data_IF_229536447230
#
_entry.id   IF_229536447230
#
_cell.length_a   1.000
_cell.length_b   1.000
_cell.length_c   1.000
_cell.angle_alpha   90.00
_cell.angle_beta   90.00
_cell.angle_gamma   90.00
#
_symmetry.space_group_name_H-M   'P 1'
#
loop_
_entity.id
_entity.type
_entity.pdbx_description
1 polymer ?
#
# COMPACT_ATOMS: atom_id res chain seq x y z
N UNK A 1 -76.43 -13.66 31.72
CA UNK A 1 -75.82 -13.43 31.97
C UNK A 1 -74.48 -13.16 31.35
N UNK A 2 -73.74 -11.97 30.53
CA UNK A 2 -72.88 -12.34 29.26
C UNK A 2 -71.94 -11.35 29.55
N UNK A 3 -70.95 -12.01 29.84
CA UNK A 3 -69.72 -10.74 30.27
C UNK A 3 -68.83 -10.62 28.81
N UNK A 4 -69.03 -9.13 28.17
CA UNK A 4 -68.31 -8.71 26.85
C UNK A 4 -66.42 -8.33 27.87
N UNK A 5 -65.52 -9.61 26.76
CA UNK A 5 -63.99 -8.99 27.08
C UNK A 5 -63.65 -8.34 26.08
N UNK A 6 -63.63 -6.84 26.60
CA UNK A 6 -62.54 -6.31 25.04
C UNK A 6 -60.95 -6.81 24.95
N UNK A 7 -60.52 -6.79 23.53
CA UNK A 7 -59.31 -6.66 23.33
C UNK A 7 -58.91 -5.62 22.99
N UNK A 8 -57.58 -5.07 23.94
CA UNK A 8 -56.95 -4.25 23.07
C UNK A 8 -55.98 -4.38 22.77
N UNK A 9 -55.70 -4.39 20.97
CA UNK A 9 -54.84 -4.62 20.17
C UNK A 9 -54.07 -3.37 20.49
N UNK A 10 -52.69 -3.84 20.69
CA UNK A 10 -51.30 -2.56 20.98
C UNK A 10 -50.67 -2.57 19.58
N UNK A 11 -50.71 -1.77 18.73
CA UNK A 11 -50.16 -1.29 17.60
C UNK A 11 -48.20 -0.80 17.97
N UNK A 12 -47.55 -2.42 17.86
CA UNK A 12 -46.28 -1.77 17.41
C UNK A 12 -46.07 -1.47 16.26
N UNK A 13 -45.53 0.25 16.42
CA UNK A 13 -45.38 1.09 15.72
C UNK A 13 -43.21 0.81 14.96
N UNK A 14 -43.15 -0.61 14.16
CA UNK A 14 -41.96 -0.67 13.40
C UNK A 14 -41.75 0.88 12.39
N UNK A 15 -41.07 1.53 13.11
CA UNK A 15 -40.56 3.02 11.95
C UNK A 15 -38.95 3.01 12.45
N UNK A 16 -38.00 3.19 11.89
CA UNK A 16 -36.54 3.59 11.83
C UNK A 16 -35.49 3.26 11.58
N UNK A 17 -35.10 1.84 10.97
CA UNK A 17 -34.10 1.29 10.38
C UNK A 17 -33.55 1.69 9.11
N UNK A 18 -34.71 1.89 8.16
CA UNK A 18 -34.17 1.83 6.20
C UNK A 18 -33.69 3.40 5.55
N UNK A 19 -33.65 4.47 6.65
CA UNK A 19 -33.25 5.44 6.05
C UNK A 19 -31.51 5.92 6.65
N UNK A 20 -30.85 5.38 7.07
CA UNK A 20 -29.18 5.29 6.91
C UNK A 20 -28.39 4.30 6.42
N UNK A 21 -29.56 3.20 5.55
CA UNK A 21 -28.67 2.92 4.72
C UNK A 21 -28.35 3.35 3.73
N UNK A 22 -29.45 4.10 3.09
CA UNK A 22 -29.80 4.42 1.57
C UNK A 22 -28.83 5.85 1.26
N UNK A 23 -28.18 6.50 2.53
CA UNK A 23 -27.75 7.83 2.50
C UNK A 23 -26.09 7.32 2.07
N UNK A 24 -25.63 6.29 2.65
CA UNK A 24 -24.37 5.85 2.51
C UNK A 24 -24.02 5.49 1.41
N UNK A 25 -24.87 4.34 0.61
CA UNK A 25 -24.71 4.09 -0.67
C UNK A 25 -24.61 5.18 -1.60
N UNK A 26 -25.72 5.87 -1.19
CA UNK A 26 -25.72 7.26 -2.74
C UNK A 26 -23.84 8.27 -2.46
N UNK A 27 -23.14 8.22 -1.32
CA UNK A 27 -22.07 8.65 -1.03
C UNK A 27 -21.27 8.18 -1.29
N UNK A 28 -21.02 6.39 -1.27
CA UNK A 28 -20.53 5.90 -2.08
C UNK A 28 -20.17 5.97 -3.97
N UNK A 29 -21.63 5.57 -4.21
CA UNK A 29 -21.64 6.34 -5.41
C UNK A 29 -20.72 7.57 -5.41
N UNK A 30 -21.12 8.37 -5.26
CA UNK A 30 -20.65 9.44 -5.58
C UNK A 30 -19.12 9.81 -5.59
N UNK A 31 -18.93 9.03 -4.21
CA UNK A 31 -17.25 9.07 -4.66
C UNK A 31 -16.71 8.23 -5.65
N UNK A 32 -16.72 7.02 -5.92
CA UNK A 32 -16.57 6.53 -7.13
C UNK A 32 -16.63 7.24 -8.31
N UNK A 33 -17.36 8.13 -8.49
CA UNK A 33 -18.13 8.98 -10.10
C UNK A 33 -16.29 9.78 -9.55
N UNK A 34 -16.52 10.58 -7.97
CA UNK A 34 -15.29 11.73 -8.34
C UNK A 34 -13.84 11.04 -8.49
N UNK A 35 -13.67 9.98 -8.05
CA UNK A 35 -12.46 8.98 -8.42
C UNK A 35 -12.57 8.72 -10.13
N UNK A 36 -13.59 8.71 -11.07
CA UNK A 36 -13.79 8.40 -12.48
C UNK A 36 -13.64 9.47 -12.97
N UNK A 37 -13.84 11.23 -12.13
CA UNK A 37 -13.69 12.04 -12.56
C UNK A 37 -11.83 12.63 -12.63
N UNK A 38 -11.60 12.23 -11.80
CA UNK A 38 -10.30 12.53 -11.05
C UNK A 38 -9.65 11.70 -12.22
N UNK A 39 -9.77 10.39 -12.69
CA UNK A 39 -8.93 9.62 -13.81
C UNK A 39 -9.01 10.26 -14.97
N UNK A 40 -9.85 10.61 -15.62
CA UNK A 40 -10.25 11.60 -16.87
C UNK A 40 -9.44 13.46 -16.57
N UNK A 41 -9.27 13.60 -15.68
CA UNK A 41 -8.87 14.86 -15.81
C UNK A 41 -7.22 14.29 -15.46
N UNK A 42 -6.41 13.28 -14.86
CA UNK A 42 -5.15 12.51 -14.70
C UNK A 42 -5.12 12.46 -16.03
N UNK A 43 -5.79 12.14 -17.36
CA UNK A 43 -5.07 11.59 -18.40
C UNK A 43 -4.52 10.30 -18.76
N UNK A 44 -5.23 9.16 -18.12
CA UNK A 44 -4.48 7.80 -18.14
C UNK A 44 -5.40 7.04 -16.78
N UNK A 45 -4.60 5.84 -16.32
CA UNK A 45 -5.27 5.22 -15.54
C UNK A 45 -5.26 5.15 -14.15
N UNK A 46 -5.81 5.02 -13.01
CA UNK A 46 -6.00 5.68 -11.72
C UNK A 46 -6.44 4.19 -11.18
N UNK A 47 -5.90 3.65 -10.50
CA UNK A 47 -6.30 2.38 -9.79
C UNK A 47 -6.24 2.42 -8.31
N UNK A 48 -7.26 2.52 -7.61
CA UNK A 48 -7.56 3.03 -6.57
C UNK A 48 -8.23 1.69 -5.30
N UNK A 49 -8.14 1.21 -4.13
CA UNK A 49 -8.51 0.59 -3.00
C UNK A 49 -8.23 1.17 -1.69
N UNK A 50 -9.05 1.39 -0.95
CA UNK A 50 -9.20 2.11 0.22
C UNK A 50 -10.33 0.95 0.76
N UNK A 51 -9.36 1.12 2.37
CA UNK A 51 -10.30 0.27 3.25
C UNK A 51 -10.05 0.89 4.35
N UNK A 52 -11.16 1.39 5.23
CA UNK A 52 -11.25 1.87 7.15
C UNK A 52 -11.32 0.45 7.50
N UNK A 53 -10.71 0.42 8.66
CA UNK A 53 -10.07 -0.71 9.22
C UNK A 53 -11.01 -1.09 10.44
N UNK A 54 -11.81 0.17 10.75
CA UNK A 54 -12.48 0.04 11.85
C UNK A 54 -14.05 0.08 11.41
N UNK A 55 -14.26 0.44 10.24
CA UNK A 55 -15.74 0.04 9.89
C UNK A 55 -15.83 -0.99 8.97
N UNK A 56 -15.01 -1.32 8.33
CA UNK A 56 -14.61 -2.57 7.59
C UNK A 56 -15.41 -2.26 5.94
N UNK A 57 -15.50 -0.19 5.63
CA UNK A 57 -15.88 0.17 4.59
C UNK A 57 -14.62 0.37 3.48
N UNK A 58 -14.94 0.31 2.57
CA UNK A 58 -14.34 -0.06 1.13
C UNK A 58 -14.83 1.42 -0.05
N UNK A 59 -13.69 1.85 -0.79
CA UNK A 59 -13.73 3.24 -1.92
C UNK A 59 -12.35 2.20 -2.62
N UNK A 60 -13.47 2.17 -3.82
CA UNK A 60 -12.46 1.54 -5.03
C UNK A 60 -12.87 1.66 -6.53
N UNK A 61 -11.30 2.03 -7.00
CA UNK A 61 -11.69 2.45 -8.60
C UNK A 61 -10.65 1.70 -9.57
N UNK A 62 -11.09 0.61 -10.41
CA UNK A 62 -10.23 0.00 -11.02
C UNK A 62 -9.64 -1.58 -9.92
N UNK A 63 -9.88 -1.56 -8.87
CA UNK A 63 -9.36 -2.07 -7.85
C UNK A 63 -8.53 -3.53 -8.20
N UNK A 64 -9.26 -3.97 -9.12
CA UNK A 64 -9.03 -5.67 -9.59
C UNK A 64 -8.37 -5.58 -11.10
N UNK A 65 -8.09 -4.26 -11.89
CA UNK A 65 -7.05 -4.04 -12.48
C UNK A 65 -5.91 -4.24 -12.28
N UNK A 66 -4.94 -4.95 -13.19
CA UNK A 66 -3.02 -5.31 -13.25
C UNK A 66 -2.78 -3.61 -13.17
N UNK A 67 -1.43 -3.41 -12.46
CA UNK A 67 -0.90 -2.42 -12.61
C UNK A 67 0.52 -2.98 -12.17
N UNK A 68 1.54 -2.28 -13.21
CA UNK A 68 3.10 -2.55 -13.00
C UNK A 68 3.62 -1.53 -11.34
N UNK A 69 3.66 -2.68 -9.95
CA UNK A 69 4.08 -2.46 -8.84
C UNK A 69 4.83 -1.23 -8.79
N UNK A 70 6.21 -0.96 -9.73
CA UNK A 70 7.26 -0.47 -8.95
C UNK A 70 7.68 -0.63 -7.93
N UNK A 71 8.52 0.25 -7.25
CA UNK A 71 9.34 0.45 -5.87
C UNK A 71 8.41 -0.12 -4.81
N UNK A 72 6.59 -0.37 -5.00
CA UNK A 72 5.99 -0.67 -3.88
C UNK A 72 6.23 -2.13 -3.62
N UNK A 73 7.00 -2.84 -4.49
CA UNK A 73 7.00 -4.01 -4.33
C UNK A 73 8.37 -4.35 -3.23
N UNK A 74 8.82 -3.13 -2.81
CA UNK A 74 9.96 -2.98 -1.88
C UNK A 74 9.42 -3.89 -0.29
N UNK A 75 8.42 -3.09 -0.14
CA UNK A 75 7.19 -3.66 0.82
C UNK A 75 7.33 -4.59 1.23
N UNK A 76 6.68 -5.59 0.15
CA UNK A 76 7.16 -7.41 0.03
C UNK A 76 8.53 -7.72 0.37
N UNK A 77 9.52 -7.81 -0.25
CA UNK A 77 11.45 -7.92 0.16
C UNK A 77 11.35 -7.83 1.33
N UNK A 78 11.36 -6.48 1.92
CA UNK A 78 11.69 -6.48 3.20
C UNK A 78 10.99 -7.16 4.14
N UNK A 79 9.80 -7.10 3.80
CA UNK A 79 8.77 -8.59 4.84
C UNK A 79 8.98 -9.48 4.79
N UNK A 80 9.53 -9.91 3.75
CA UNK A 80 10.32 -11.25 3.17
C UNK A 80 11.58 -11.26 4.65
N UNK A 81 12.09 -10.66 3.92
CA UNK A 81 13.26 -10.30 4.98
C UNK A 81 12.85 -10.77 6.95
N UNK A 82 12.10 -10.05 7.11
CA UNK A 82 11.95 -10.01 8.19
C UNK A 82 11.26 -11.08 9.03
N UNK A 83 10.28 -11.75 7.58
CA UNK A 83 9.70 -13.02 8.07
C UNK A 83 11.08 -14.19 8.38
N UNK A 84 11.77 -14.31 7.33
CA UNK A 84 13.39 -15.41 7.35
C UNK A 84 13.95 -14.94 8.19
N UNK A 85 14.13 -13.90 8.89
CA UNK A 85 14.60 -13.68 10.47
C UNK A 85 13.95 -14.75 11.65
N UNK A 86 13.32 -14.91 11.82
CA UNK A 86 12.28 -15.91 12.58
C UNK A 86 13.45 -17.49 12.51
N UNK A 87 13.76 -17.84 10.98
CA UNK A 87 14.18 -19.03 11.50
C UNK A 87 15.75 -18.77 11.26
N UNK A 88 15.76 -17.38 11.26
CA UNK A 88 17.65 -17.48 10.91
C UNK A 88 18.09 -16.13 12.04
N UNK A 89 18.28 -16.44 12.71
CA UNK A 89 19.01 -15.59 14.53
C UNK A 89 20.43 -14.84 14.01
N UNK A 90 19.99 -14.03 13.84
CA UNK A 90 21.37 -12.77 13.50
C UNK A 90 21.00 -12.17 12.66
N UNK A 91 19.87 -13.10 11.44
CA UNK A 91 19.90 -12.53 9.68
C UNK A 91 20.00 -10.65 9.68
N UNK A 92 19.62 -9.74 10.66
CA UNK A 92 19.57 -8.31 10.37
C UNK A 92 20.75 -7.87 10.78
N UNK A 93 21.71 -8.51 11.17
CA UNK A 93 22.90 -8.29 11.88
C UNK A 93 24.04 -8.47 11.02
N UNK A 94 23.70 -9.41 10.04
CA UNK A 94 24.54 -9.91 9.16
C UNK A 94 25.04 -9.08 7.91
N UNK A 95 25.72 -8.50 8.02
CA UNK A 95 26.35 -7.56 6.97
C UNK A 95 26.80 -7.99 5.51
N UNK A 96 26.45 -7.62 4.74
CA UNK A 96 26.36 -7.59 3.09
C UNK A 96 27.31 -6.94 2.38
N UNK A 97 28.67 -7.08 2.20
CA UNK A 97 29.49 -6.94 1.20
C UNK A 97 29.16 -7.07 -0.02
N UNK A 98 29.22 -5.48 -0.73
CA UNK A 98 28.87 -5.31 -2.55
C UNK A 98 30.02 -4.45 -2.96
N UNK A 99 30.28 -4.15 -4.21
CA UNK A 99 31.33 -3.58 -5.19
C UNK A 99 30.64 -2.42 -5.28
N UNK A 100 31.18 -1.31 -6.18
CA UNK A 100 31.17 0.05 -6.79
C UNK A 100 30.46 -1.04 -8.15
N UNK A 101 30.17 -2.12 -8.63
CA UNK A 101 29.82 -2.48 -9.93
C UNK A 101 28.27 -2.94 -9.62
N UNK A 102 27.75 -3.15 -7.94
CA UNK A 102 26.49 -3.59 -7.64
C UNK A 102 26.01 -2.81 -7.20
N UNK A 103 26.03 -1.51 -7.53
CA UNK A 103 25.71 0.77 -7.74
C UNK A 103 24.30 1.02 -8.99
N UNK A 104 23.36 0.76 -8.29
CA UNK A 104 22.34 1.34 -9.42
C UNK A 104 22.46 2.68 -9.39
N UNK A 105 21.80 2.96 -10.39
CA UNK A 105 21.60 4.34 -10.38
C UNK A 105 20.59 4.74 -9.67
N UNK A 106 19.95 4.83 -8.64
CA UNK A 106 19.10 4.82 -7.68
C UNK A 106 19.53 4.25 -6.77
N UNK A 107 20.05 4.77 -5.67
CA UNK A 107 21.20 3.91 -4.74
C UNK A 107 21.81 4.96 -3.61
N UNK A 108 20.67 6.09 -2.92
CA UNK A 108 21.17 7.13 -2.39
C UNK A 108 21.89 6.49 -1.24
N UNK A 109 21.89 5.82 -0.41
CA UNK A 109 22.45 5.29 1.18
C UNK A 109 23.29 4.52 0.69
N UNK A 110 23.11 3.15 -0.36
CA UNK A 110 24.20 2.05 -0.46
C UNK A 110 25.58 2.28 -1.17
N UNK A 111 24.97 3.11 -2.10
CA UNK A 111 26.31 4.35 -2.32
C UNK A 111 27.02 5.21 -1.90
N UNK A 112 26.98 5.36 -0.88
CA UNK A 112 27.90 5.69 0.56
C UNK A 112 28.68 4.75 1.19
N UNK A 113 28.41 3.54 1.15
CA UNK A 113 28.65 2.30 2.25
C UNK A 113 29.66 1.24 1.58
N UNK A 114 29.77 1.64 0.11
CA UNK A 114 30.60 0.38 -0.82
C UNK A 114 31.81 -0.08 -0.11
N UNK A 115 32.10 0.91 0.97
CA UNK A 115 33.96 0.40 1.34
C UNK A 115 33.47 -0.54 2.65
N UNK A 116 32.67 -0.71 3.05
CA UNK A 116 31.93 -1.36 4.85
C UNK A 116 31.08 -2.26 4.65
N UNK A 117 30.25 -2.05 3.75
CA UNK A 117 29.38 -2.95 3.50
C UNK A 117 27.94 -2.55 4.54
N UNK A 118 26.59 -2.73 3.96
CA UNK A 118 25.59 -2.75 4.95
C UNK A 118 25.10 -4.06 5.57
N UNK A 119 24.80 -4.15 6.61
CA UNK A 119 24.14 -5.08 7.38
C UNK A 119 22.69 -5.02 7.09
N UNK A 120 21.91 -6.31 7.04
CA UNK A 120 20.93 -6.61 6.33
C UNK A 120 19.35 -5.44 6.75
N UNK A 121 19.37 -5.10 8.30
CA UNK A 121 18.44 -4.24 8.62
C UNK A 121 19.20 -2.46 7.72
N UNK A 122 20.45 -2.16 7.45
CA UNK A 122 20.15 -1.24 7.31
C UNK A 122 19.94 -1.08 5.52
N UNK A 123 20.33 -2.00 4.88
CA UNK A 123 19.65 -2.43 3.61
C UNK A 123 17.98 -2.32 3.64
N UNK A 124 17.48 -2.68 4.92
CA UNK A 124 15.72 -2.82 4.49
C UNK A 124 15.27 -1.17 4.79
N UNK A 125 16.00 -0.54 6.02
CA UNK A 125 15.99 0.78 5.91
C UNK A 125 15.95 1.81 5.15
N UNK A 126 17.31 1.53 4.66
CA UNK A 126 17.59 2.36 2.91
C UNK A 126 16.76 1.61 1.95
N UNK A 127 16.27 0.42 1.49
CA UNK A 127 15.16 0.05 0.96
C UNK A 127 13.51 0.53 1.02
N UNK A 128 13.45 0.61 2.56
CA UNK A 128 12.18 1.74 2.32
C UNK A 128 12.26 2.73 2.54
N UNK A 129 12.87 3.54 2.70
CA UNK A 129 12.67 5.07 3.47
C UNK A 129 13.30 5.67 2.28
N UNK A 130 14.38 5.58 1.79
CA UNK A 130 14.72 6.19 0.44
C UNK A 130 14.09 5.33 -1.00
N UNK A 131 14.14 3.99 -1.12
CA UNK A 131 13.74 3.19 -1.94
C UNK A 131 15.43 2.95 -2.75
N UNK A 132 15.93 2.59 -2.11
CA UNK A 132 17.56 2.49 -2.48
C UNK A 132 17.07 0.94 -3.24
N UNK A 133 17.57 1.38 -4.85
CA UNK A 133 17.65 0.21 -5.67
C UNK A 133 18.73 -1.14 -5.35
N UNK A 134 19.66 -0.59 -4.92
CA UNK A 134 20.62 -1.21 -4.68
C UNK A 134 20.79 -2.29 -3.43
N UNK A 135 19.48 -1.41 -2.71
CA UNK A 135 19.58 -1.69 -1.39
C UNK A 135 18.96 -3.54 -1.29
N UNK A 136 17.60 -3.27 -2.31
CA UNK A 136 16.66 -3.74 -2.40
C UNK A 136 17.01 -4.96 -3.64
N UNK A 137 18.30 -4.82 -4.49
CA UNK A 137 18.37 -5.95 -5.04
C UNK A 137 19.61 -7.13 -4.59
N UNK A 138 20.30 -6.43 -3.46
CA UNK A 138 20.92 -6.93 -2.34
C UNK A 138 20.10 -7.68 -1.58
N UNK A 139 18.87 -7.54 -1.07
CA UNK A 139 18.10 -7.74 0.13
C UNK A 139 16.74 -8.73 -0.94
N UNK A 140 16.97 -8.23 -2.27
CA UNK A 140 16.90 -9.92 -3.07
C UNK A 140 17.55 -10.94 -3.27
N UNK A 141 19.00 -11.09 -3.35
CA UNK A 141 19.92 -12.02 -3.63
C UNK A 141 20.08 -12.79 -1.99
N UNK A 142 19.97 -11.96 -1.36
CA UNK A 142 19.81 -12.74 0.36
C UNK A 142 18.79 -13.38 0.52
N UNK A 143 17.75 -12.85 -0.28
CA UNK A 143 16.25 -14.11 -0.24
C UNK A 143 16.76 -15.45 -1.22
N UNK A 144 17.44 -15.14 -2.29
CA UNK A 144 17.76 -16.21 -3.46
C UNK A 144 16.82 -15.82 -4.51
N UNK A 145 16.64 -14.57 -4.85
CA UNK A 145 16.47 -14.52 -6.00
C UNK A 145 14.55 -13.68 -6.07
N UNK A 146 13.72 -13.28 -6.66
CA UNK A 146 12.76 -12.53 -7.01
C UNK A 146 11.19 -13.68 -6.78
N UNK A 147 11.56 -14.51 -6.68
CA UNK A 147 10.78 -15.71 -6.68
C UNK A 147 10.46 -16.19 -5.27
N UNK A 148 11.66 -16.24 -4.25
CA UNK A 148 11.75 -16.44 -3.13
C UNK A 148 10.16 -15.05 -2.25
N UNK A 149 10.42 -13.93 -2.97
CA UNK A 149 9.75 -12.83 -2.73
C UNK A 149 8.51 -13.25 -2.84
N UNK A 150 7.91 -13.54 -3.99
CA UNK A 150 6.44 -14.02 -4.24
C UNK A 150 6.03 -14.96 -3.34
N UNK A 151 7.14 -16.40 -3.06
CA UNK A 151 6.58 -17.61 -2.32
C UNK A 151 6.08 -16.98 -1.05
N UNK A 152 7.04 -15.70 -0.33
CA UNK A 152 6.20 -15.48 0.83
C UNK A 152 4.90 -14.17 0.55
N UNK A 153 4.73 -14.00 -0.25
CA UNK A 153 3.69 -13.11 -0.79
C UNK A 153 2.45 -14.35 -0.92
N UNK A 154 2.41 -15.58 -1.57
CA UNK A 154 1.21 -16.26 -1.55
C UNK A 154 1.28 -17.15 0.07
N UNK A 155 2.39 -17.21 0.77
CA UNK A 155 1.48 -17.47 2.08
C UNK A 155 1.16 -16.66 3.10
N UNK A 156 1.01 -15.41 2.50
CA UNK A 156 0.06 -14.38 2.85
C UNK A 156 -1.21 -14.64 2.39
N UNK A 157 -1.55 -15.57 1.01
CA UNK A 157 -3.10 -15.68 0.51
C UNK A 157 -2.98 -14.86 -0.55
N UNK A 158 -1.99 -14.16 -0.83
CA UNK A 158 -1.86 -13.71 -2.28
C UNK A 158 -1.83 -14.59 -3.48
N UNK A 159 -2.48 -14.37 -4.40
CA UNK A 159 -2.51 -15.31 -5.47
C UNK A 159 -2.49 -14.60 -7.06
N UNK A 160 -2.33 -13.25 -6.62
CA UNK A 160 -2.19 -12.11 -7.98
C UNK A 160 -1.04 -11.40 -8.11
N UNK A 161 -0.32 -10.62 -6.82
CA UNK A 161 1.16 -10.19 -6.94
C UNK A 161 2.03 -11.13 -8.01
N UNK A 162 2.87 -10.62 -8.58
CA UNK A 162 3.94 -11.32 -9.37
C UNK A 162 4.76 -10.39 -8.86
N UNK A 163 6.63 -11.23 -8.83
CA UNK A 163 7.94 -10.90 -8.36
C UNK A 163 8.87 -11.74 -9.29
N UNK A 164 9.16 -11.21 -10.73
CA UNK A 164 9.55 -11.51 -11.93
C UNK A 164 11.12 -11.62 -11.82
N UNK A 165 11.23 -10.15 -11.57
CA UNK A 165 13.01 -9.44 -12.29
C UNK A 165 13.25 -8.68 -11.38
N UNK A 166 14.38 -7.60 -11.44
CA UNK A 166 15.17 -7.23 -10.40
C UNK A 166 15.18 -5.69 -10.48
N UNK A 167 15.47 -5.16 -9.69
CA UNK A 167 15.65 -3.55 -9.93
C UNK A 167 16.90 -3.32 -11.27
N UNK A 168 16.72 -2.58 -12.21
CA UNK A 168 15.40 -1.69 -12.30
C UNK A 168 14.41 -2.29 -13.41
N UNK A 169 14.58 -3.32 -14.01
CA UNK A 169 14.13 -3.73 -15.14
C UNK A 169 12.58 -3.87 -14.70
N UNK A 170 12.04 -4.09 -13.11
CA UNK A 170 10.90 -4.45 -12.64
C UNK A 170 10.19 -3.26 -12.96
N UNK A 171 10.11 -2.29 -13.40
CA UNK A 171 10.30 -1.28 -13.50
C UNK A 171 9.89 -1.02 -14.93
N UNK A 172 9.66 -1.86 -15.82
CA UNK A 172 9.42 -1.77 -17.24
C UNK A 172 8.13 -2.69 -17.52
N UNK A 173 6.90 -1.76 -17.99
CA UNK A 173 6.00 -2.71 -18.19
C UNK A 173 6.41 -3.75 -19.41
N UNK A 174 5.85 -4.95 -19.01
CA UNK A 174 5.92 -6.23 -20.00
C UNK A 174 5.03 -7.28 -19.47
N UNK A 175 3.62 -6.90 -19.94
CA UNK A 175 2.46 -8.15 -19.70
C UNK A 175 2.24 -8.10 -18.11
N UNK A 176 2.17 -8.78 -17.76
CA UNK A 176 1.95 -9.33 -16.35
C UNK A 176 3.34 -9.17 -15.60
N UNK A 177 4.40 -9.08 -15.82
CA UNK A 177 5.79 -8.86 -15.07
C UNK A 177 5.25 -8.12 -14.07
N UNK A 178 5.81 -8.10 -12.81
CA UNK A 178 6.36 -7.20 -11.75
C UNK A 178 4.89 -6.24 -11.63
N UNK A 179 3.25 -7.35 -11.88
CA UNK A 179 2.24 -6.67 -11.73
C UNK A 179 1.63 -7.06 -10.01
N UNK A 180 0.86 -6.45 -9.73
CA UNK A 180 -0.08 -6.61 -8.74
C UNK A 180 -1.79 -5.96 -8.97
N UNK A 181 -2.58 -5.69 -8.04
CA UNK A 181 -3.97 -4.96 -8.22
C UNK A 181 -3.98 -3.56 -6.88
N UNK A 182 -4.55 -2.84 -6.92
CA UNK A 182 -4.81 -1.81 -5.53
C UNK A 182 -5.49 -2.60 -4.94
N UNK A 183 -6.45 -3.50 -4.69
CA UNK A 183 -7.00 -4.26 -3.53
C UNK A 183 -6.10 -5.27 -3.05
N UNK A 184 -5.26 -5.52 -4.17
CA UNK A 184 -3.76 -6.51 -3.14
C UNK A 184 -3.15 -6.11 -2.87
N UNK A 185 -2.50 -5.18 -3.02
CA UNK A 185 -1.32 -4.39 -2.83
C UNK A 185 -1.96 -4.05 -1.12
N UNK A 186 -3.01 -3.46 -0.78
CA UNK A 186 -4.26 -2.49 0.17
C UNK A 186 -3.80 -3.91 1.14
N UNK A 187 -4.99 -5.27 0.85
CA UNK A 187 -4.56 -6.07 1.51
C UNK A 187 -3.69 -6.89 2.17
N UNK A 188 -2.15 -7.12 1.01
CA UNK A 188 -0.86 -7.21 1.95
C UNK A 188 -0.55 -6.17 2.69
N UNK A 189 -0.74 -4.92 2.26
CA UNK A 189 -0.03 -4.05 3.37
C UNK A 189 -0.98 -4.07 4.51
N UNK A 190 -1.95 -4.27 4.64
CA UNK A 190 -2.76 -4.42 5.67
C UNK A 190 -2.30 -5.57 6.59
N UNK A 191 -2.26 -6.88 6.18
CA UNK A 191 -1.72 -8.19 6.61
C UNK A 191 -0.33 -7.71 7.64
N UNK A 192 0.54 -7.11 6.69
CA UNK A 192 1.59 -6.84 6.93
C UNK A 192 2.14 -5.59 7.94
N UNK A 193 1.32 -4.78 8.09
CA UNK A 193 1.52 -3.72 8.96
C UNK A 193 0.41 -3.60 10.49
N UNK A 194 -0.48 -4.46 10.16
CA UNK A 194 -1.94 -4.19 10.87
C UNK A 194 -1.88 -5.60 11.51
N UNK A 195 -2.08 -6.46 10.86
CA UNK A 195 -2.53 -7.82 11.32
C UNK A 195 -1.12 -9.24 11.66
N UNK A 196 -1.50 -10.30 11.28
CA UNK A 196 -0.55 -11.34 11.66
C UNK A 196 0.01 -11.65 10.36
N UNK A 197 0.39 -11.17 9.54
CA UNK A 197 1.72 -10.97 8.34
C UNK A 197 3.18 -10.86 8.89
N UNK A 198 3.50 -10.57 9.57
CA UNK A 198 4.40 -10.54 10.47
C UNK A 198 4.46 -10.51 12.25
N UNK A 199 5.09 -11.35 12.54
CA UNK A 199 5.06 -11.06 14.17
C UNK A 199 4.96 -9.28 14.57
N UNK A 200 4.62 -9.64 15.99
CA UNK A 200 5.51 -7.88 16.53
C UNK A 200 6.51 -7.04 16.20
N UNK A 201 7.78 -7.58 16.22
CA UNK A 201 9.02 -6.78 16.26
C UNK A 201 9.01 -6.62 14.41
N UNK A 202 8.87 -7.27 13.91
CA UNK A 202 8.52 -6.62 12.32
C UNK A 202 7.65 -6.22 11.97
N UNK A 203 6.68 -5.99 12.34
CA UNK A 203 5.31 -5.24 12.48
C UNK A 203 6.38 -3.94 13.05
N UNK A 204 6.51 -4.19 13.73
CA UNK A 204 7.21 -2.69 14.50
C UNK A 204 8.44 -1.81 13.54
N UNK A 205 9.50 -2.72 13.25
CA UNK A 205 10.04 -2.25 12.32
C UNK A 205 9.67 -1.80 10.36
N UNK A 206 8.92 -2.49 10.13
CA UNK A 206 8.20 -2.42 8.98
C UNK A 206 7.73 -0.99 9.31
N UNK A 207 6.84 -0.90 10.10
CA UNK A 207 6.17 0.22 9.73
C UNK A 207 6.74 1.72 10.75
N UNK A 208 7.91 1.33 11.55
CA UNK A 208 8.97 2.18 11.83
C UNK A 208 9.77 2.83 10.89
N UNK A 209 10.19 1.86 9.83
CA UNK A 209 10.58 2.70 8.04
C UNK A 209 9.30 3.52 7.30
N UNK A 210 8.23 2.76 7.25
CA UNK A 210 7.13 3.24 6.62
C UNK A 210 7.10 4.74 6.40
N UNK A 211 6.90 4.92 8.29
CA UNK A 211 6.34 5.68 8.68
C UNK A 211 7.52 7.11 8.34
N UNK A 212 9.04 6.41 8.48
CA UNK A 212 10.04 7.46 8.08
C UNK A 212 10.55 7.59 6.61
N UNK A 213 9.34 6.95 5.83
CA UNK A 213 9.60 7.12 4.19
C UNK A 213 10.17 8.85 3.52
N UNK A 214 10.91 8.97 2.81
CA UNK A 214 11.44 10.19 2.92
C UNK A 214 10.63 10.58 1.10
N UNK A 215 10.15 9.68 0.71
CA UNK A 215 9.79 9.70 -0.88
C UNK A 215 8.18 9.86 -1.07
N UNK A 216 7.65 10.23 0.18
CA UNK A 216 6.05 10.06 -0.22
C UNK A 216 5.19 11.33 0.21
N UNK A 217 6.10 12.73 0.72
CA UNK A 217 5.58 13.96 0.78
C UNK A 217 4.69 14.48 -0.32
N UNK A 218 4.61 13.83 -1.46
CA UNK A 218 3.62 14.91 -2.71
C UNK A 218 2.65 13.69 -3.20
N UNK A 219 2.75 12.70 -2.38
CA UNK A 219 1.51 11.71 -2.94
C UNK A 219 0.41 11.65 -1.74
N UNK A 220 0.42 10.42 -1.20
CA UNK A 220 -0.63 9.81 0.12
C UNK A 220 -0.68 11.18 1.01
N UNK A 221 0.88 11.27 1.60
CA UNK A 221 1.19 12.73 2.81
C UNK A 221 0.48 13.74 2.90
N UNK A 222 0.37 14.01 0.86
CA UNK A 222 -0.16 15.72 1.01
C UNK A 222 -2.06 15.62 1.09
N UNK A 223 -2.32 13.91 1.18
CA UNK A 223 -3.59 13.71 1.03
C UNK A 223 -4.37 13.75 1.97
N UNK A 224 -3.38 13.66 3.02
CA UNK A 224 -4.19 13.34 4.60
C UNK A 224 -3.74 14.87 5.40
N UNK A 225 -5.38 15.03 6.02
CA UNK A 225 -5.16 16.12 7.30
C UNK A 225 -3.99 16.38 8.22
N UNK A 226 -2.86 17.54 8.86
CA UNK A 226 -2.19 17.70 9.41
C UNK A 226 -2.55 17.36 10.62
N UNK A 227 -0.74 16.49 11.30
CA UNK A 227 -1.05 15.72 12.46
C UNK A 227 -1.24 14.22 12.53
N UNK A 228 -1.70 13.77 11.22
CA UNK A 228 -1.67 12.46 11.01
C UNK A 228 -0.69 11.73 10.83
N UNK A 229 -0.58 10.42 11.34
CA UNK A 229 0.73 9.78 11.14
C UNK A 229 0.53 8.95 9.58
N UNK A 230 0.91 8.63 8.79
CA UNK A 230 1.20 7.96 7.70
C UNK A 230 2.58 7.23 7.53
N UNK A 231 2.46 6.10 7.07
CA UNK A 231 3.48 4.80 6.97
C UNK A 231 3.09 4.61 5.33
N UNK A 232 4.13 5.27 4.22
CA UNK A 232 4.25 4.85 2.92
C UNK A 232 5.27 4.13 2.35
N UNK A 233 5.09 3.88 1.28
CA UNK A 233 5.84 3.30 0.12
C UNK A 233 5.44 3.76 -1.19
N UNK A 234 6.34 4.52 -1.80
CA UNK A 234 6.31 5.17 -3.07
C UNK A 234 6.44 4.08 -4.16
N UNK A 235 6.28 4.31 -5.64
CA UNK A 235 6.52 3.78 -6.83
C UNK A 235 7.38 4.98 -7.59
N UNK A 236 8.06 4.22 -8.68
CA UNK A 236 7.81 5.53 -9.75
C UNK A 236 8.56 4.30 -11.24
N UNK A 237 7.83 4.43 -12.29
CA UNK A 237 8.29 4.27 -13.33
C UNK A 237 9.07 4.43 -14.45
N UNK A 238 9.41 4.13 -15.44
CA UNK A 238 9.90 4.95 -16.52
C UNK A 238 9.19 5.65 -17.43
N UNK A 239 7.29 5.45 -17.48
CA UNK A 239 6.72 6.04 -18.27
C UNK A 239 5.58 6.90 -17.68
N UNK A 240 6.45 7.36 -16.22
CA UNK A 240 5.40 8.67 -15.47
C UNK A 240 4.77 7.79 -14.50
N UNK A 241 4.91 6.26 -14.37
CA UNK A 241 4.24 5.06 -13.49
C UNK A 241 4.45 6.14 -11.92
N UNK A 242 3.38 6.20 -11.43
CA UNK A 242 3.22 6.86 -10.07
C UNK A 242 2.02 6.51 -9.34
N UNK A 243 3.09 5.35 -7.75
CA UNK A 243 2.16 4.38 -7.14
C UNK A 243 2.53 4.91 -5.64
N UNK A 244 1.82 4.53 -4.75
CA UNK A 244 2.00 5.31 -3.37
C UNK A 244 0.96 4.05 -2.72
N UNK A 245 1.26 3.23 -1.35
CA UNK A 245 0.49 2.59 -1.16
C UNK A 245 0.78 3.09 0.62
N UNK A 246 -0.22 2.83 1.36
CA UNK A 246 -0.30 3.67 3.01
C UNK A 246 -1.07 3.34 3.57
N UNK A 247 -0.50 3.20 5.24
CA UNK A 247 -1.37 2.75 6.73
C UNK A 247 -1.41 4.16 7.13
N UNK A 248 -2.68 4.64 7.43
CA UNK A 248 -2.94 5.82 7.68
C UNK A 248 -3.51 6.06 8.95
N UNK A 249 -3.25 6.39 9.99
CA UNK A 249 -3.19 6.80 11.78
C UNK A 249 -3.86 7.95 11.96
N UNK A 250 -5.15 7.76 11.70
CA UNK A 250 -6.29 8.92 12.57
C UNK A 250 -5.97 9.14 13.69
N UNK A 251 -6.00 10.21 14.67
CA UNK A 251 -5.99 10.17 15.98
C UNK A 251 -7.12 9.77 16.39
N UNK A 252 -7.52 8.69 17.25
CA UNK A 252 -8.39 8.34 18.06
C UNK A 252 -9.68 7.57 16.86
N UNK A 253 -8.95 7.09 16.15
CA UNK A 253 -9.71 6.23 14.96
C UNK A 253 -8.93 4.68 14.70
N UNK A 254 -9.53 3.83 14.25
CA UNK A 254 -8.65 2.92 13.28
C UNK A 254 -8.12 3.24 12.45
N UNK A 255 -7.05 2.44 11.55
CA UNK A 255 -6.33 3.07 10.55
C UNK A 255 -6.77 2.44 9.58
N UNK A 256 -6.64 3.66 8.62
CA UNK A 256 -6.95 3.74 7.37
C UNK A 256 -5.69 3.23 6.14
N UNK A 257 -6.21 2.10 5.02
CA UNK A 257 -5.39 1.17 4.56
C UNK A 257 -5.40 1.61 3.19
N UNK A 258 -4.67 2.64 2.34
CA UNK A 258 -4.90 3.05 0.88
C UNK A 258 -3.76 2.47 0.10
N UNK A 259 -3.96 1.77 -1.37
CA UNK A 259 -3.07 1.88 -2.41
C UNK A 259 -3.50 2.84 -3.85
N UNK A 260 -2.98 3.41 -4.08
CA UNK A 260 -2.86 4.58 -5.31
C UNK A 260 -2.48 4.05 -5.86
N UNK A 261 -2.38 3.45 -7.68
CA UNK A 261 -1.74 3.77 -8.62
C UNK A 261 -2.05 4.62 -9.72
N UNK A 262 -0.98 5.04 -10.36
CA UNK A 262 -1.48 6.24 -11.55
C UNK A 262 -0.12 5.68 -12.71
N UNK A 263 -1.14 5.47 -13.91
CA UNK A 263 -0.32 5.19 -15.47
C UNK A 263 -0.47 6.16 -16.13
N UNK A 264 -0.04 7.24 -16.14
CA UNK A 264 -0.53 8.42 -17.77
C UNK A 264 -0.45 7.74 -19.00
N UNK A 265 -0.74 8.49 -19.71
CA UNK A 265 -1.02 8.33 -21.27
C UNK A 265 -0.06 9.41 -21.78
N UNK A 266 0.42 10.07 -21.10
CA UNK A 266 1.91 11.08 -21.84
C UNK A 266 2.75 10.69 -20.60
N UNK A 267 4.03 9.82 -21.00
CA UNK A 267 4.86 9.41 -20.22
C UNK A 267 6.12 10.65 -19.39
N UNK A 268 5.80 12.06 -19.65
CA UNK A 268 6.40 13.01 -19.53
C UNK A 268 5.32 13.85 -18.17
N UNK A 269 3.57 13.26 -18.24
CA UNK A 269 2.91 13.61 -16.83
C UNK A 269 3.47 13.88 -15.88
N UNK A 270 3.58 15.39 -14.90
CA UNK A 270 3.84 15.58 -13.55
C UNK A 270 2.91 15.51 -12.55
N UNK A 271 1.44 15.01 -13.54
CA UNK A 271 0.22 14.74 -12.55
C UNK A 271 0.39 14.01 -11.45
N UNK A 272 0.50 12.51 -11.92
CA UNK A 272 0.68 11.59 -10.70
C UNK A 272 0.89 11.60 -9.30
N UNK A 273 1.83 12.62 -8.65
CA UNK A 273 1.52 12.70 -7.18
C UNK A 273 0.41 13.51 -6.99
N UNK A 274 0.15 14.70 -7.64
CA UNK A 274 -1.30 14.96 -7.13
C UNK A 274 -2.39 14.25 -6.98
N UNK A 275 -2.09 13.71 -8.17
CA UNK A 275 -3.12 12.94 -8.27
C UNK A 275 -4.00 11.92 -7.10
N UNK A 276 -2.83 11.25 -6.69
CA UNK A 276 -2.25 10.14 -5.14
C UNK A 276 -3.18 10.64 -4.63
N UNK A 277 -2.50 12.22 -4.16
CA UNK A 277 -2.84 13.08 -2.95
C UNK A 277 -4.12 13.40 -3.37
N UNK A 278 -5.28 13.72 -4.13
CA UNK A 278 -6.25 13.89 -4.46
C UNK A 278 -7.03 12.69 -4.71
N UNK A 279 -7.09 11.26 -4.84
CA UNK A 279 -7.66 10.12 -4.29
C UNK A 279 -7.32 10.01 -3.01
N UNK A 280 -6.66 9.68 -2.34
CA UNK A 280 -6.15 10.02 -0.81
C UNK A 280 -7.41 10.73 -0.89
N UNK A 281 -8.05 11.93 -0.69
CA UNK A 281 -8.75 13.06 -0.16
C UNK A 281 -10.06 13.02 -0.11
N UNK A 282 -10.21 12.16 -1.52
CA UNK A 282 -11.50 11.10 -1.70
C UNK A 282 -12.18 10.40 -0.73
N UNK A 283 -11.20 9.40 -0.75
CA UNK A 283 -11.05 8.01 0.17
C UNK A 283 -11.25 8.56 1.48
N UNK A 284 -10.40 9.62 1.99
CA UNK A 284 -10.94 9.74 3.63
C UNK A 284 -12.12 10.58 3.68
N UNK A 285 -12.78 11.67 2.70
CA UNK A 285 -13.67 11.89 2.51
C UNK A 285 -15.12 10.64 2.56
N UNK A 286 -14.87 9.82 1.81
CA UNK A 286 -16.07 8.76 1.82
C UNK A 286 -15.55 7.91 3.42
N UNK A 287 -15.11 7.96 3.91
CA UNK A 287 -15.15 7.09 5.10
C UNK A 287 -15.12 8.55 5.78
N UNK A 288 -15.90 9.73 6.27
CA UNK A 288 -15.83 10.37 7.18
C UNK A 288 -14.97 10.79 8.52
N UNK A 289 -13.85 10.68 7.51
CA UNK A 289 -12.02 11.00 8.01
C UNK A 289 -11.90 11.97 8.03
#
# INVERSE_FOLDING_TARGET
>A
MISRRAVLVGGLSAVGVAAVGCSRTDDRQQKSTELASLENDFGGRLGVHALDTGSGDTLSHRANERFIMCSTVKTFIVSAILHRRLSEPGLLDKRIQYTQADIMEWAPIASQHVAEGMTVSELCDATIRYSDNTGANLLIAELGGPKETEKYVRSLGDNVSRMDRLEEQLNIPDGDLDTSTPLQLATNLRRLALDEGLDAQGRELLTGWLKRNTTGDQSVRAGVPAGWTVGDKTGGGFKGETNDIAVIWPPGRAPIVVAVLAIPDDPKSTKGKPTIAAATRIALKAFNA
#
